data_IF_233184785564
#
_entry.id   IF_233184785564
#
_cell.length_a   1.000
_cell.length_b   1.000
_cell.length_c   1.000
_cell.angle_alpha   90.00
_cell.angle_beta   90.00
_cell.angle_gamma   90.00
#
_symmetry.space_group_name_H-M   'P 1'
#
loop_
_entity.id
_entity.type
_entity.pdbx_description
1 polymer ?
#
# COMPACT_ATOMS: atom_id res chain seq x y z
N UNK A 1 11.91 -7.30 -15.77
CA UNK A 1 10.65 -7.16 -16.17
C UNK A 1 9.60 -6.72 -15.37
N UNK A 2 8.72 -5.60 -15.13
CA UNK A 2 8.11 -5.05 -14.15
C UNK A 2 7.02 -5.72 -14.20
N UNK A 3 6.58 -6.16 -15.54
CA UNK A 3 4.92 -7.01 -15.86
C UNK A 3 4.40 -7.40 -14.63
N UNK A 4 5.06 -8.35 -13.95
CA UNK A 4 5.12 -9.40 -13.15
C UNK A 4 5.06 -9.23 -12.16
N UNK A 5 5.10 -8.34 -11.17
CA UNK A 5 5.50 -7.43 -10.00
C UNK A 5 4.00 -7.36 -9.55
N UNK A 6 3.68 -8.16 -9.01
CA UNK A 6 2.24 -7.79 -7.71
C UNK A 6 2.31 -7.10 -6.36
N UNK A 7 2.34 -5.59 -6.81
CA UNK A 7 2.53 -4.74 -5.57
C UNK A 7 1.81 -5.55 -4.14
N UNK A 8 0.67 -6.51 -4.42
CA UNK A 8 0.06 -7.00 -3.34
C UNK A 8 1.58 -7.92 -2.25
N UNK A 9 2.30 -8.57 -3.16
CA UNK A 9 3.34 -9.72 -2.33
C UNK A 9 4.39 -8.45 -1.58
N UNK A 10 4.52 -6.98 -1.87
CA UNK A 10 5.60 -6.97 -0.70
C UNK A 10 4.86 -6.68 0.67
N UNK A 11 3.70 -6.71 1.00
CA UNK A 11 2.65 -6.79 2.14
C UNK A 11 3.40 -8.31 3.36
N UNK A 12 3.79 -8.22 3.88
CA UNK A 12 4.02 -9.41 4.88
C UNK A 12 2.97 -9.80 5.82
N UNK A 13 2.25 -8.96 6.06
CA UNK A 13 0.60 -9.76 6.05
C UNK A 13 -0.28 -9.08 5.18
N UNK A 14 -0.98 -9.46 4.80
CA UNK A 14 -2.16 -9.25 3.21
C UNK A 14 -2.98 -8.69 3.98
N UNK A 15 -3.48 -9.14 5.21
CA UNK A 15 -4.85 -8.53 5.82
C UNK A 15 -4.45 -7.17 6.40
N UNK A 16 -3.38 -6.59 6.36
CA UNK A 16 -2.92 -4.76 6.88
C UNK A 16 -3.39 -3.90 5.55
N UNK A 17 -2.97 -4.75 4.16
CA UNK A 17 -3.65 -4.07 2.79
C UNK A 17 -4.95 -4.05 3.15
N UNK A 18 -5.50 -4.99 3.18
CA UNK A 18 -7.37 -5.41 3.35
C UNK A 18 -7.75 -4.20 3.70
N UNK A 19 -7.07 -3.97 5.40
CA UNK A 19 -7.73 -2.91 6.50
C UNK A 19 -7.83 -1.53 5.02
N UNK A 20 -6.63 -1.18 4.74
CA UNK A 20 -6.29 -0.15 4.35
C UNK A 20 -7.33 0.22 3.30
N UNK A 21 -7.55 -0.28 2.63
CA UNK A 21 -8.94 -0.58 1.22
C UNK A 21 -9.78 -0.87 1.75
N UNK A 22 -10.00 -1.42 3.08
CA UNK A 22 -11.57 -1.00 3.68
C UNK A 22 -11.96 0.47 4.13
N UNK A 23 -10.86 1.08 4.49
CA UNK A 23 -10.66 2.29 4.85
C UNK A 23 -11.14 3.30 3.61
N UNK A 24 -10.33 3.08 2.44
CA UNK A 24 -10.27 4.24 1.30
C UNK A 24 -11.75 3.74 1.09
N UNK A 25 -12.65 2.58 1.30
CA UNK A 25 -14.03 2.07 0.46
C UNK A 25 -14.87 3.38 1.08
N UNK A 26 -14.57 3.45 2.55
CA UNK A 26 -15.68 4.40 3.21
C UNK A 26 -15.36 5.60 2.87
N UNK A 27 -14.15 6.21 2.18
CA UNK A 27 -13.95 7.96 1.76
C UNK A 27 -13.21 8.27 2.61
N UNK A 28 -12.19 7.59 3.17
CA UNK A 28 -11.49 8.00 4.17
C UNK A 28 -9.66 7.62 3.98
N UNK A 29 -9.46 8.93 3.98
CA UNK A 29 -7.70 8.74 4.08
C UNK A 29 -6.78 7.67 5.17
N UNK A 30 -6.12 7.16 4.43
CA UNK A 30 -5.14 6.17 5.84
C UNK A 30 -4.12 7.02 5.19
N UNK A 31 -3.57 7.37 6.88
CA UNK A 31 -2.18 8.09 7.05
C UNK A 31 -1.55 7.49 7.98
N UNK A 32 -0.47 7.42 7.54
CA UNK A 32 0.86 7.19 8.71
C UNK A 32 0.42 5.54 9.49
N UNK A 33 -0.09 4.96 8.46
CA UNK A 33 -0.34 3.57 8.94
C UNK A 33 1.13 2.52 8.92
N UNK A 34 1.70 2.20 10.06
CA UNK A 34 2.80 0.99 10.45
C UNK A 34 1.89 -0.26 9.67
N UNK A 35 2.83 -0.23 8.23
CA UNK A 35 2.56 -1.76 7.81
C UNK A 35 4.21 -2.32 7.86
N UNK A 36 3.57 -3.90 7.57
CA UNK A 36 5.31 -4.53 7.74
C UNK A 36 5.35 -5.09 6.59
N UNK A 37 6.76 -4.61 5.96
CA UNK A 37 6.63 -4.84 4.84
C UNK A 37 8.03 -5.75 4.36
N UNK A 38 8.04 -6.69 3.04
CA UNK A 38 8.96 -7.65 2.71
C UNK A 38 9.55 -6.93 1.33
N UNK A 39 10.70 -7.01 1.59
CA UNK A 39 12.05 -6.79 0.53
C UNK A 39 12.27 -7.68 -0.76
N UNK A 40 12.56 -7.91 -1.82
CA UNK A 40 13.06 -8.48 -2.61
C UNK A 40 14.36 -9.80 -2.17
N UNK A 41 14.86 -9.29 -1.16
CA UNK A 41 16.19 -10.02 -0.83
C UNK A 41 15.10 -10.83 0.40
N UNK A 42 14.00 -11.04 0.57
CA UNK A 42 13.62 -11.42 1.83
C UNK A 42 13.61 -10.85 3.39
N UNK A 43 14.39 -9.58 3.70
CA UNK A 43 14.20 -9.36 4.65
C UNK A 43 13.11 -8.38 4.79
N UNK A 44 12.84 -7.68 5.77
CA UNK A 44 11.34 -7.20 6.67
C UNK A 44 12.00 -5.47 7.15
N UNK A 45 10.90 -4.81 6.76
CA UNK A 45 10.73 -3.46 7.47
C UNK A 45 9.42 -2.95 7.65
N UNK A 46 9.89 -2.10 8.85
CA UNK A 46 7.68 -1.50 9.22
C UNK A 46 7.88 -0.67 8.44
N UNK A 47 7.24 0.29 7.88
CA UNK A 47 6.96 1.48 6.90
C UNK A 47 5.60 1.94 7.43
N UNK A 48 5.39 3.71 7.03
CA UNK A 48 4.54 4.16 7.29
C UNK A 48 3.84 4.32 6.11
N UNK A 49 2.73 3.85 5.93
CA UNK A 49 1.97 4.07 4.53
C UNK A 49 1.03 4.77 4.50
N UNK A 50 0.70 5.50 3.13
CA UNK A 50 -0.72 6.55 2.65
C UNK A 50 -1.38 6.28 1.73
N UNK A 51 -2.38 6.10 2.22
CA UNK A 51 -3.12 5.67 0.57
C UNK A 51 -4.47 6.95 0.53
N UNK A 52 -4.69 7.63 -0.49
CA UNK A 52 -5.37 8.05 -1.14
C UNK A 52 -6.14 8.19 -2.20
N UNK A 53 -7.63 8.03 -2.34
CA UNK A 53 -8.76 7.38 -3.39
C UNK A 53 -8.12 9.19 -4.27
N UNK A 54 -7.78 8.70 -5.57
CA UNK A 54 -7.89 9.79 -6.56
C UNK A 54 -7.38 9.28 -8.01
N UNK A 55 -7.74 10.05 -9.18
CA UNK A 55 -8.37 9.94 -10.39
C UNK A 55 -6.92 10.44 -11.66
N UNK A 56 -6.47 9.14 -12.33
CA UNK A 56 -5.10 9.85 -13.24
C UNK A 56 -6.17 9.09 -15.09
N UNK A 57 -6.12 9.91 -15.58
CA UNK A 57 -6.57 10.42 -17.09
C UNK A 57 -8.22 9.41 -16.83
N UNK A 58 -8.80 10.32 -16.27
CA UNK A 58 -10.47 9.64 -15.84
C UNK A 58 -10.83 8.38 -15.14
N UNK A 59 -10.01 7.61 -14.61
CA UNK A 59 -9.58 6.35 -14.10
C UNK A 59 -9.26 6.47 -12.96
N UNK A 60 -10.49 5.72 -11.78
CA UNK A 60 -10.01 5.79 -10.88
C UNK A 60 -8.56 5.43 -10.12
N UNK A 61 -7.58 5.98 -9.18
CA UNK A 61 -6.78 5.17 -8.32
C UNK A 61 -6.33 5.60 -7.02
N UNK A 62 -5.83 4.78 -6.96
CA UNK A 62 -5.18 4.86 -5.56
C UNK A 62 -3.63 5.75 -5.04
N UNK A 63 -3.33 6.74 -4.62
CA UNK A 63 -2.18 7.12 -4.73
C UNK A 63 -1.35 6.13 -3.15
N UNK A 64 -0.30 5.76 -3.79
CA UNK A 64 0.28 5.00 -2.53
C UNK A 64 1.72 5.24 -2.23
N UNK A 65 2.14 6.51 -0.92
CA UNK A 65 2.94 6.94 -0.30
C UNK A 65 3.81 5.97 0.71
N UNK A 66 5.03 5.54 0.75
CA UNK A 66 5.50 5.33 1.85
C UNK A 66 7.02 5.40 2.28
N UNK A 67 6.72 5.94 3.88
CA UNK A 67 8.29 6.18 4.43
C UNK A 67 8.76 5.37 5.44
N UNK A 68 9.72 4.59 5.12
CA UNK A 68 11.11 3.96 5.99
C UNK A 68 11.51 4.54 6.72
N UNK A 69 11.24 3.95 8.20
CA UNK A 69 12.17 4.67 9.76
C UNK A 69 13.43 3.50 9.77
#
# INVERSE_FOLDING_TARGET
>A
DLDNFNVGDIYNDKSQREACYEQLSKGEPVVNQEIDFKRTDGSRFTGLANYLNTEFKEHKAVLFGLTEY
#
